data_IF_648882185649
#
_entry.id   IF_648882185649
#
_cell.length_a   1.000
_cell.length_b   1.000
_cell.length_c   1.000
_cell.angle_alpha   90.00
_cell.angle_beta   90.00
_cell.angle_gamma   90.00
#
_symmetry.space_group_name_H-M   'P 1'
#
loop_
_entity.id
_entity.type
_entity.pdbx_description
1 polymer ?
#
# COMPACT_ATOMS: atom_id res chain seq x y z
N UNK A 1 -12.95 21.38 -6.52
CA UNK A 1 -13.78 19.87 -6.62
C UNK A 1 -12.82 18.54 -7.55
N UNK A 2 -12.27 19.43 -8.25
CA UNK A 2 -10.86 18.15 -8.94
C UNK A 2 -9.73 17.55 -8.89
N UNK A 3 -9.16 18.91 -8.31
CA UNK A 3 -8.44 18.49 -7.35
C UNK A 3 -7.90 17.54 -6.03
N UNK A 4 -8.90 18.06 -5.10
CA UNK A 4 -9.46 16.68 -3.96
C UNK A 4 -9.52 15.41 -3.92
N UNK A 5 -9.36 14.92 -5.35
CA UNK A 5 -9.33 13.44 -5.48
C UNK A 5 -7.93 13.07 -5.77
N UNK A 6 -6.70 13.25 -6.01
CA UNK A 6 -5.22 12.87 -5.77
C UNK A 6 -4.96 12.48 -4.32
N UNK A 7 -6.03 12.83 -3.41
CA UNK A 7 -5.39 12.32 -1.91
C UNK A 7 -5.82 11.27 -1.25
N UNK A 8 -6.74 10.81 -1.72
CA UNK A 8 -7.93 9.46 -1.52
C UNK A 8 -6.70 8.16 -1.64
N UNK A 9 -7.17 7.48 -0.26
CA UNK A 9 -6.46 6.26 0.31
C UNK A 9 -6.79 5.30 -1.15
N UNK A 10 -5.78 4.40 -1.64
CA UNK A 10 -6.33 3.78 -2.93
C UNK A 10 -5.41 2.52 -2.90
N UNK A 11 -5.83 1.45 -3.09
CA UNK A 11 -5.06 -0.04 -3.09
C UNK A 11 -3.96 0.33 -4.22
N UNK A 12 -2.82 -0.11 -4.75
CA UNK A 12 -2.42 0.07 -6.05
C UNK A 12 -2.68 -0.90 -6.77
N UNK A 13 -3.03 -0.15 -8.16
CA UNK A 13 -3.15 -1.92 -9.08
C UNK A 13 -2.31 -2.39 -9.25
N UNK A 14 -2.36 -3.83 -8.99
CA UNK A 14 -1.65 -4.78 -9.54
C UNK A 14 -0.59 -4.08 -10.32
N UNK A 15 1.00 -4.47 -10.00
CA UNK A 15 1.94 -3.59 -10.49
C UNK A 15 2.33 -4.06 -11.64
N UNK A 16 2.50 -2.99 -12.45
CA UNK A 16 3.11 -3.38 -13.94
C UNK A 16 4.38 -4.05 -13.66
N UNK A 17 4.69 -5.62 -13.86
CA UNK A 17 5.34 -6.63 -14.21
C UNK A 17 6.46 -6.27 -13.96
N UNK A 18 7.22 -6.51 -12.76
CA UNK A 18 8.81 -6.59 -12.75
C UNK A 18 9.05 -7.51 -13.86
N UNK A 19 10.40 -7.28 -14.28
CA UNK A 19 11.45 -8.24 -15.54
C UNK A 19 11.57 -9.69 -15.24
N UNK A 20 11.36 -10.04 -13.66
CA UNK A 20 10.78 -11.77 -13.44
C UNK A 20 9.78 -12.05 -13.74
N UNK A 21 8.51 -11.37 -13.89
CA UNK A 21 7.17 -11.46 -14.21
C UNK A 21 6.71 -11.52 -15.54
N UNK A 22 7.93 -11.48 -16.36
CA UNK A 22 7.47 -11.62 -17.67
C UNK A 22 7.37 -13.04 -18.40
N UNK A 23 8.13 -13.32 -17.21
CA UNK A 23 8.69 -15.11 -18.07
C UNK A 23 6.57 -16.10 -17.81
N UNK A 24 6.35 -15.21 -16.62
CA UNK A 24 5.25 -16.24 -15.83
C UNK A 24 3.56 -15.71 -16.27
N UNK A 25 3.67 -14.45 -17.17
CA UNK A 25 2.37 -13.48 -17.58
C UNK A 25 1.31 -14.30 -17.85
N UNK A 26 1.14 -15.74 -17.73
CA UNK A 26 -0.09 -16.50 -18.64
C UNK A 26 -0.10 -17.83 -17.54
N UNK A 27 0.68 -17.98 -16.31
CA UNK A 27 0.22 -18.59 -15.76
C UNK A 27 -0.90 -18.56 -15.29
N UNK A 28 -1.87 -19.89 -14.85
CA UNK A 28 -2.70 -20.06 -14.12
C UNK A 28 -3.15 -19.15 -13.10
N UNK A 29 -2.02 -19.55 -11.75
CA UNK A 29 -2.02 -19.09 -10.92
C UNK A 29 -1.22 -17.40 -10.99
N UNK A 30 -0.86 -16.85 -11.77
CA UNK A 30 -0.65 -15.49 -11.69
C UNK A 30 -2.17 -14.83 -12.44
N UNK A 31 -2.86 -15.05 -13.63
CA UNK A 31 -4.12 -14.99 -14.06
C UNK A 31 -5.03 -14.91 -13.10
N UNK A 32 -5.08 -15.92 -12.35
CA UNK A 32 -6.02 -16.27 -10.75
C UNK A 32 -6.17 -14.80 -9.68
N UNK A 33 -4.71 -14.58 -9.57
CA UNK A 33 -4.43 -13.81 -8.59
C UNK A 33 -4.49 -12.25 -8.79
N UNK A 34 -4.22 -12.18 -10.35
CA UNK A 34 -4.70 -10.89 -10.65
C UNK A 34 -6.50 -10.51 -11.10
N UNK A 35 -7.20 -11.73 -11.12
CA UNK A 35 -8.26 -11.34 -11.58
C UNK A 35 -9.06 -11.31 -9.55
N UNK A 36 -8.54 -11.79 -8.50
CA UNK A 36 -9.07 -11.66 -7.67
C UNK A 36 -8.08 -9.68 -6.90
N UNK A 37 -7.03 -9.47 -7.28
CA UNK A 37 -6.91 -8.33 -6.97
C UNK A 37 -7.73 -6.75 -7.92
N UNK A 38 -7.45 -7.35 -9.15
CA UNK A 38 -9.17 -6.52 -9.83
C UNK A 38 -10.48 -6.51 -9.18
N UNK A 39 -10.89 -7.87 -8.77
CA UNK A 39 -12.05 -7.64 -7.86
C UNK A 39 -11.85 -6.65 -6.87
N UNK A 40 -11.14 -7.16 -5.63
CA UNK A 40 -10.68 -6.87 -4.46
C UNK A 40 -11.15 -5.45 -4.80
N UNK A 41 -9.89 -4.65 -5.43
CA UNK A 41 -9.61 -3.11 -6.12
C UNK A 41 -11.23 -2.76 -6.61
N UNK A 42 -11.68 -3.54 -7.80
CA UNK A 42 -12.89 -2.47 -8.06
C UNK A 42 -13.92 -2.96 -6.90
N UNK A 43 -14.42 -3.39 -6.08
CA UNK A 43 -15.35 -3.64 -5.17
C UNK A 43 -15.06 -2.08 -4.01
N UNK A 44 -13.54 -1.92 -3.71
CA UNK A 44 -13.36 -1.35 -2.55
C UNK A 44 -13.47 0.15 -3.60
N UNK A 45 -13.11 0.45 -4.44
CA UNK A 45 -13.79 2.14 -5.26
C UNK A 45 -14.87 2.13 -5.68
N UNK A 46 -15.95 0.72 -5.55
CA UNK A 46 -17.44 1.06 -6.00
C UNK A 46 -17.94 1.09 -4.37
N UNK A 47 -17.15 0.87 -3.10
CA UNK A 47 -17.91 0.87 -1.88
C UNK A 47 -17.21 2.07 -1.45
N UNK A 48 -16.40 3.14 -2.10
CA UNK A 48 -15.52 4.51 -1.47
C UNK A 48 -17.10 5.48 -1.81
N UNK A 49 -17.18 6.26 -0.57
CA UNK A 49 -18.39 7.54 -0.60
C UNK A 49 -17.93 8.10 -1.51
N UNK A 50 -16.81 8.84 -1.94
CA UNK A 50 -16.09 9.75 -3.13
C UNK A 50 -16.12 9.60 -4.43
N UNK A 51 -15.40 7.97 -4.36
CA UNK A 51 -14.91 7.12 -5.98
C UNK A 51 -15.86 6.86 -6.77
N UNK A 52 -16.96 6.10 -5.58
CA UNK A 52 -18.08 5.41 -6.12
C UNK A 52 -19.12 6.66 -7.19
N UNK A 53 -19.25 7.66 -6.59
CA UNK A 53 -19.78 8.85 -7.71
C UNK A 53 -19.18 9.50 -8.50
N UNK A 54 -18.08 9.06 -9.32
CA UNK A 54 -16.80 9.01 -10.31
C UNK A 54 -18.03 8.94 -11.51
N UNK A 55 -17.96 9.76 -12.46
CA UNK A 55 -18.16 9.77 -13.47
C UNK A 55 -17.43 8.87 -14.40
N UNK A 56 -16.10 9.53 -14.04
CA UNK A 56 -15.07 8.68 -14.81
C UNK A 56 -14.96 7.10 -14.77
N UNK A 57 -15.18 6.70 -13.19
CA UNK A 57 -15.23 5.11 -12.88
C UNK A 57 -16.99 4.82 -13.60
N UNK A 58 -18.01 5.63 -13.67
CA UNK A 58 -19.31 4.96 -14.30
C UNK A 58 -19.33 5.08 -15.67
N UNK A 59 -18.37 5.87 -16.18
CA UNK A 59 -18.03 5.42 -17.19
C UNK A 59 -17.21 4.51 -18.09
N UNK A 60 -15.85 4.00 -17.05
CA UNK A 60 -15.50 2.75 -17.41
C UNK A 60 -15.84 1.70 -17.12
N UNK A 61 -16.86 1.92 -16.30
CA UNK A 61 -17.88 0.45 -15.83
C UNK A 61 -19.13 0.15 -16.81
N UNK A 62 -19.54 1.36 -17.53
CA UNK A 62 -21.22 0.83 -18.08
C UNK A 62 -20.88 1.65 -19.82
N UNK A 63 -19.67 2.51 -20.37
CA UNK A 63 -19.70 2.93 -21.68
C UNK A 63 -19.64 1.60 -22.83
N UNK A 64 -20.03 1.78 -23.62
CA UNK A 64 -19.81 0.87 -25.08
C UNK A 64 -18.33 0.84 -25.63
N UNK A 65 -17.86 0.01 -25.86
CA UNK A 65 -16.65 0.35 -26.35
C UNK A 65 -16.44 1.34 -27.89
N UNK A 66 -16.97 2.01 -28.38
CA UNK A 66 -17.07 3.09 -29.08
C UNK A 66 -17.12 4.26 -27.85
N UNK A 67 -17.81 4.42 -27.55
CA UNK A 67 -18.10 6.14 -26.32
C UNK A 67 -16.95 5.76 -25.48
N UNK A 68 -16.28 4.50 -24.86
CA UNK A 68 -15.69 4.64 -24.55
C UNK A 68 -13.87 4.97 -24.88
N UNK A 69 -13.83 4.70 -26.31
CA UNK A 69 -13.18 5.65 -27.26
C UNK A 69 -12.27 6.97 -27.27
N UNK A 70 -14.20 7.35 -27.21
CA UNK A 70 -14.71 8.59 -27.46
C UNK A 70 -13.50 9.39 -26.13
N UNK A 71 -14.60 9.28 -24.77
CA UNK A 71 -14.04 9.70 -23.90
C UNK A 71 -12.52 9.57 -23.10
N UNK A 72 -11.68 7.94 -23.43
CA UNK A 72 -10.62 8.22 -24.27
C UNK A 72 -9.38 9.24 -23.87
N UNK A 73 -10.07 9.45 -25.70
CA UNK A 73 -9.30 10.49 -26.92
C UNK A 73 -9.39 11.97 -25.80
N UNK A 74 -11.14 12.14 -25.56
CA UNK A 74 -11.25 13.48 -24.94
C UNK A 74 -10.92 13.71 -23.70
N UNK A 75 -10.23 12.92 -22.95
CA UNK A 75 -9.75 12.58 -21.28
C UNK A 75 -8.01 13.27 -21.76
N UNK A 76 -7.54 14.48 -21.01
CA UNK A 76 -6.47 14.93 -21.06
C UNK A 76 -5.83 14.15 -20.79
N UNK A 77 -4.74 14.52 -22.63
CA UNK A 77 -3.50 13.00 -22.29
C UNK A 77 -2.54 13.28 -21.19
N UNK A 78 -1.97 12.12 -20.88
CA UNK A 78 -0.94 12.14 -19.94
C UNK A 78 0.29 12.73 -19.98
N UNK A 79 0.13 14.25 -20.58
CA UNK A 79 0.63 15.18 -20.83
C UNK A 79 0.76 16.23 -19.19
N UNK A 80 -0.20 15.77 -18.61
CA UNK A 80 -0.47 16.50 -16.93
C UNK A 80 0.70 15.81 -16.02
N UNK A 81 1.75 15.23 -16.29
CA UNK A 81 2.00 14.11 -15.58
C UNK A 81 3.66 14.98 -15.35
N UNK A 82 4.28 15.90 -15.60
CA UNK A 82 5.23 17.00 -15.56
C UNK A 82 5.24 17.51 -14.23
N UNK A 83 4.75 16.91 -13.13
CA UNK A 83 5.46 17.94 -11.89
C UNK A 83 6.53 17.24 -10.65
N UNK A 84 7.37 16.22 -11.49
CA UNK A 84 8.53 16.01 -10.85
C UNK A 84 9.49 16.98 -10.64
N UNK A 85 9.61 18.00 -10.66
CA UNK A 85 9.95 19.32 -10.31
C UNK A 85 9.90 19.34 -9.13
N UNK A 86 8.87 19.22 -8.27
CA UNK A 86 8.30 19.59 -6.84
C UNK A 86 8.60 18.44 -6.06
N UNK A 87 9.23 17.22 -6.43
CA UNK A 87 9.07 15.68 -5.69
C UNK A 87 10.88 16.28 -4.96
N UNK A 88 11.85 17.03 -5.68
CA UNK A 88 13.10 17.17 -5.53
C UNK A 88 13.15 18.02 -4.56
N UNK A 89 12.33 18.59 -4.61
CA UNK A 89 12.53 20.11 -4.03
C UNK A 89 11.84 19.73 -2.68
N UNK A 90 10.80 18.71 -2.43
CA UNK A 90 10.08 18.55 -1.31
C UNK A 90 11.23 17.35 -0.32
N UNK A 91 12.05 16.48 -0.71
CA UNK A 91 12.96 16.46 -0.56
C UNK A 91 14.11 17.16 0.37
N UNK A 92 14.23 17.91 0.31
CA UNK A 92 15.14 19.18 0.65
C UNK A 92 14.35 19.74 1.62
N UNK A 93 13.02 20.62 1.66
CA UNK A 93 12.63 21.11 2.65
C UNK A 93 11.83 20.18 3.59
N UNK A 94 12.63 20.25 4.98
CA UNK A 94 11.85 19.54 5.97
C UNK A 94 10.76 20.10 6.66
N UNK A 95 9.18 19.68 6.43
CA UNK A 95 8.37 20.03 6.54
C UNK A 95 8.32 20.52 8.29
N UNK A 96 8.28 21.91 8.88
CA UNK A 96 8.45 22.42 9.76
C UNK A 96 7.26 22.25 10.82
N UNK A 97 6.39 21.49 10.35
CA UNK A 97 5.34 21.09 11.55
C UNK A 97 4.46 20.21 11.03
N UNK A 98 4.88 18.64 11.02
CA UNK A 98 4.09 17.85 10.71
C UNK A 98 2.52 17.55 12.21
N UNK A 99 1.45 17.77 11.55
CA UNK A 99 0.36 17.46 12.42
C UNK A 99 0.83 16.24 12.80
N UNK A 100 0.90 16.23 14.88
CA UNK A 100 0.98 14.75 15.40
C UNK A 100 0.42 13.57 14.70
N UNK A 101 -1.14 13.79 14.35
CA UNK A 101 -2.27 12.68 13.93
C UNK A 101 -1.00 11.99 13.30
N UNK A 102 -0.77 12.07 11.82
CA UNK A 102 -0.54 11.91 10.49
C UNK A 102 1.13 10.79 10.87
N UNK A 103 1.67 11.59 11.94
CA UNK A 103 3.40 11.09 12.29
C UNK A 103 2.44 10.15 12.98
N UNK A 104 1.91 9.88 13.85
CA UNK A 104 1.67 8.28 14.46
C UNK A 104 1.13 7.31 14.05
N UNK A 105 0.22 7.50 12.30
CA UNK A 105 -0.21 6.99 11.66
C UNK A 105 1.18 6.33 10.75
N UNK A 106 1.77 6.84 10.37
CA UNK A 106 3.19 6.87 9.74
C UNK A 106 4.14 6.02 10.06
N UNK A 107 4.04 6.16 11.89
CA UNK A 107 5.35 5.09 12.49
C UNK A 107 4.20 3.78 12.27
N UNK A 108 3.34 3.88 12.60
CA UNK A 108 1.92 2.79 12.67
C UNK A 108 2.15 2.25 11.18
N UNK A 109 1.88 2.61 10.36
CA UNK A 109 1.93 1.70 9.08
C UNK A 109 3.26 1.35 8.59
N UNK A 110 4.04 2.05 9.34
CA UNK A 110 5.73 1.06 8.95
C UNK A 110 5.93 -0.16 9.82
N UNK A 111 5.60 0.17 10.93
CA UNK A 111 5.97 -0.75 11.70
C UNK A 111 4.63 -1.91 11.52
N UNK A 112 3.56 -1.63 10.99
CA UNK A 112 2.61 -2.51 10.40
C UNK A 112 3.38 -3.17 9.43
N UNK A 113 3.88 -2.87 8.52
CA UNK A 113 4.45 -3.17 7.02
C UNK A 113 5.84 -3.94 7.40
N UNK A 114 6.60 -4.06 8.31
CA UNK A 114 7.75 -4.75 8.89
C UNK A 114 7.16 -5.87 9.37
N UNK A 115 6.00 -6.08 10.32
CA UNK A 115 5.32 -7.48 11.01
C UNK A 115 4.58 -7.66 9.82
N UNK A 116 3.84 -7.44 9.56
CA UNK A 116 3.77 -8.16 7.72
C UNK A 116 4.77 -9.14 7.02
N UNK A 117 5.76 -8.14 6.90
CA UNK A 117 6.78 -8.37 5.93
C UNK A 117 7.26 -9.62 6.76
N UNK A 118 7.72 -9.54 8.25
CA UNK A 118 8.02 -10.59 8.42
C UNK A 118 7.10 -12.29 8.50
N UNK A 119 5.79 -12.33 8.92
CA UNK A 119 4.32 -12.97 8.56
C UNK A 119 4.50 -13.49 7.02
N UNK A 120 4.85 -12.58 5.80
CA UNK A 120 4.97 -13.45 4.77
C UNK A 120 6.27 -14.34 4.70
N UNK A 121 7.27 -13.64 5.23
CA UNK A 121 8.95 -14.45 4.93
C UNK A 121 8.43 -16.02 6.21
N UNK A 122 8.22 -15.90 7.17
CA UNK A 122 7.78 -16.99 8.34
C UNK A 122 6.27 -17.81 7.20
N UNK A 123 5.41 -17.38 6.76
CA UNK A 123 4.72 -18.21 5.99
C UNK A 123 4.95 -18.96 4.66
N UNK A 124 6.27 -18.22 3.68
CA UNK A 124 7.20 -19.00 2.64
C UNK A 124 7.85 -20.06 3.50
N UNK A 125 8.77 -19.87 4.44
CA UNK A 125 9.13 -20.77 5.00
C UNK A 125 8.26 -22.14 5.22
N UNK A 126 7.18 -21.74 6.47
CA UNK A 126 6.03 -22.70 7.00
C UNK A 126 5.48 -23.78 5.49
N UNK A 127 5.73 -23.15 3.97
CA UNK A 127 4.77 -23.20 3.06
C UNK A 127 6.77 -24.41 2.77
N UNK A 128 7.40 -24.11 2.78
CA UNK A 128 8.59 -24.72 2.32
C UNK A 128 8.55 -26.34 2.93
N UNK A 129 8.95 -26.06 4.23
CA UNK A 129 8.49 -26.63 5.57
C UNK A 129 7.07 -28.45 5.25
N UNK A 130 5.92 -27.75 4.86
CA UNK A 130 5.55 -28.33 4.74
C UNK A 130 5.15 -29.40 3.26
N UNK A 131 5.99 -28.75 1.93
CA UNK A 131 6.41 -29.29 1.19
C UNK A 131 7.30 -30.26 1.04
N UNK A 132 8.43 -30.18 1.71
CA UNK A 132 9.50 -31.26 2.20
C UNK A 132 8.49 -32.35 3.19
N UNK A 133 7.82 -31.78 3.71
CA UNK A 133 7.14 -33.31 5.01
C UNK A 133 6.05 -33.67 4.10
N UNK A 134 5.91 -33.24 3.09
CA UNK A 134 4.84 -34.15 2.18
C UNK A 134 5.62 -34.97 1.37
N UNK A 135 6.77 -34.78 1.22
CA UNK A 135 7.63 -35.85 0.56
C UNK A 135 7.83 -37.06 1.49
N UNK A 136 8.25 -36.44 2.55
CA UNK A 136 8.59 -37.30 3.55
C UNK A 136 7.38 -38.51 4.10
N UNK A 137 5.87 -37.76 3.65
CA UNK A 137 5.31 -38.61 3.98
C UNK A 137 4.60 -39.90 2.80
N UNK A 138 5.43 -39.56 1.89
CA UNK A 138 4.79 -39.98 0.13
C UNK A 138 6.14 -41.25 0.56
N UNK A 139 6.79 -41.13 1.05
CA UNK A 139 7.39 -42.48 1.46
C UNK A 139 7.37 -44.22 2.14
N UNK A 140 6.22 -43.53 3.67
CA UNK A 140 5.97 -43.95 4.37
C UNK A 140 5.21 -45.15 3.97
N UNK A 141 4.14 -44.92 2.98
CA UNK A 141 3.74 -45.72 2.03
C UNK A 141 4.11 -47.39 1.62
N UNK A 142 5.51 -47.14 0.26
CA UNK A 142 6.27 -47.81 -0.13
C UNK A 142 6.56 -48.42 1.14
N UNK A 143 7.47 -47.79 2.27
CA UNK A 143 8.38 -48.30 3.17
C UNK A 143 7.59 -49.81 4.23
N UNK A 144 6.27 -49.19 4.60
CA UNK A 144 5.38 -49.78 5.17
C UNK A 144 4.45 -51.30 4.02
N UNK A 145 4.54 -50.64 3.03
CA UNK A 145 4.44 -52.15 2.32
C UNK A 145 5.09 -53.36 1.91
N UNK A 146 6.39 -52.68 1.96
CA UNK A 146 7.54 -53.48 1.61
C UNK A 146 7.79 -54.13 3.14
N UNK A 147 7.48 -53.48 4.01
CA UNK A 147 8.02 -54.47 5.27
C UNK A 147 7.12 -55.47 5.74
N UNK A 148 5.85 -55.01 5.01
CA UNK A 148 4.74 -55.70 5.77
C UNK A 148 4.35 -57.01 4.82
N UNK A 149 5.67 -56.93 3.90
CA UNK A 149 5.49 -58.19 3.08
C UNK A 149 6.86 -59.14 3.49
N UNK A 150 7.65 -58.47 4.69
CA UNK A 150 8.44 -59.35 5.00
C UNK A 150 8.16 -60.20 6.53
N UNK A 151 7.15 -59.60 6.88
CA UNK A 151 6.33 -59.95 8.61
C UNK A 151 4.82 -60.27 8.30
N UNK A 152 4.55 -61.06 7.96
CA UNK A 152 3.22 -61.57 7.54
C UNK A 152 2.42 -61.37 8.78
N UNK A 153 2.44 -61.88 10.15
CA UNK A 153 2.17 -61.50 11.57
C UNK A 153 1.50 -60.12 11.80
N UNK A 154 2.69 -59.07 11.24
CA UNK A 154 2.12 -57.97 11.39
C UNK A 154 1.38 -57.05 10.08
N UNK A 155 1.66 -58.26 8.78
CA UNK A 155 0.81 -57.46 7.40
C UNK A 155 -0.19 -56.30 7.63
N UNK A 156 -1.48 -57.12 8.57
CA UNK A 156 -2.47 -55.93 8.14
C UNK A 156 -2.43 -54.60 8.97
N UNK A 157 -1.68 -54.84 9.75
CA UNK A 157 -1.34 -53.70 10.80
C UNK A 157 -0.43 -52.40 10.04
N UNK A 158 0.52 -53.04 9.64
CA UNK A 158 1.64 -52.46 8.30
C UNK A 158 0.77 -51.74 7.32
N UNK A 159 -0.02 -52.63 6.62
CA UNK A 159 -0.88 -52.12 5.50
C UNK A 159 -1.79 -50.63 6.14
N UNK A 160 -2.29 -50.84 7.57
CA UNK A 160 -2.91 -49.95 7.91
C UNK A 160 -2.29 -48.75 8.21
N UNK A 161 -1.06 -48.92 8.49
CA UNK A 161 -0.27 -47.69 8.91
C UNK A 161 0.53 -47.25 7.40
N UNK A 162 0.76 -48.20 6.56
CA UNK A 162 0.86 -47.20 5.02
C UNK A 162 -0.37 -46.50 5.01
N UNK A 163 -1.61 -47.01 4.70
CA UNK A 163 -2.96 -46.39 4.75
C UNK A 163 -2.82 -44.95 5.00
N UNK A 164 -2.90 -45.06 6.97
CA UNK A 164 -3.03 -43.88 7.73
C UNK A 164 -2.02 -43.07 6.85
N UNK A 165 -0.95 -43.41 6.47
CA UNK A 165 0.33 -41.91 6.17
C UNK A 165 -0.40 -41.35 4.70
N UNK A 166 -0.50 -42.65 3.74
CA UNK A 166 -1.15 -41.90 2.01
C UNK A 166 -3.01 -41.33 2.61
N UNK A 167 -3.21 -40.92 3.36
CA UNK A 167 -4.22 -40.46 4.12
C UNK A 167 -3.49 -38.92 4.69
N UNK A 168 -2.67 -39.00 5.14
CA UNK A 168 -2.42 -37.92 6.15
C UNK A 168 -1.45 -36.98 5.01
N UNK A 169 -0.96 -37.69 4.07
CA UNK A 169 -0.44 -37.11 2.83
C UNK A 169 -1.14 -36.30 2.09
N UNK A 170 -2.69 -36.88 1.49
CA UNK A 170 -3.27 -36.14 0.75
C UNK A 170 -3.79 -35.32 1.67
N UNK A 171 -4.22 -35.46 2.90
CA UNK A 171 -4.87 -34.16 3.96
C UNK A 171 -3.54 -32.96 3.96
N UNK A 172 -2.43 -33.26 3.79
CA UNK A 172 -1.10 -32.04 3.25
C UNK A 172 -0.83 -31.81 2.19
N UNK A 173 -1.44 -32.14 0.85
CA UNK A 173 -1.41 -31.91 -0.05
C UNK A 173 -2.96 -31.04 -0.25
N UNK A 174 -4.11 -30.89 -0.16
CA UNK A 174 -4.83 -30.45 0.37
C UNK A 174 -4.59 -28.91 0.77
N UNK A 175 -3.64 -29.09 1.61
CA UNK A 175 -3.02 -27.50 2.33
C UNK A 175 -2.50 -26.98 2.16
N UNK A 176 -1.44 -27.82 1.06
CA UNK A 176 -0.25 -27.42 0.24
C UNK A 176 -1.10 -26.31 -0.97
N UNK A 177 -1.91 -27.06 -1.58
CA UNK A 177 -2.84 -26.50 -2.74
C UNK A 177 -3.76 -24.96 -2.37
N UNK A 178 -4.13 -24.74 -1.25
CA UNK A 178 -4.86 -23.83 -0.68
C UNK A 178 -4.17 -22.93 -0.13
N UNK A 179 -3.08 -23.55 0.07
CA UNK A 179 -1.65 -22.10 0.93
C UNK A 179 -1.89 -20.74 0.10
N UNK A 180 -1.25 -20.91 -0.99
CA UNK A 180 -1.04 -19.87 -1.47
C UNK A 180 -2.20 -18.70 -1.79
N UNK A 181 -3.74 -19.09 -1.45
CA UNK A 181 -4.05 -18.35 -1.90
C UNK A 181 -5.35 -17.93 -0.92
N UNK A 182 -4.77 -18.90 0.35
CA UNK A 182 -5.25 -18.51 1.79
C UNK A 182 -4.80 -17.49 2.63
N UNK A 183 -3.13 -17.47 2.00
CA UNK A 183 -2.13 -16.61 3.13
C UNK A 183 -1.12 -15.76 2.03
N UNK A 184 -0.71 -16.52 1.19
CA UNK A 184 0.20 -15.65 0.45
C UNK A 184 -0.19 -14.65 -0.03
N UNK A 185 -0.92 -14.78 -0.87
CA UNK A 185 -1.65 -13.86 -1.47
C UNK A 185 -2.49 -12.98 -0.78
N UNK A 186 -2.83 -13.01 0.15
CA UNK A 186 -3.74 -11.77 0.79
C UNK A 186 -2.27 -11.37 1.60
N UNK A 187 -1.61 -11.87 2.12
CA UNK A 187 -0.42 -11.01 2.54
C UNK A 187 0.02 -9.91 2.09
N UNK A 188 0.29 -10.52 0.81
CA UNK A 188 1.32 -9.73 -0.42
C UNK A 188 0.25 -8.56 -0.78
N UNK A 189 -0.67 -8.73 -1.11
CA UNK A 189 -1.98 -7.66 -0.97
C UNK A 189 -1.97 -6.56 0.05
N UNK A 190 -2.00 -7.01 1.45
CA UNK A 190 -2.29 -6.21 2.14
C UNK A 190 -0.85 -5.44 2.38
N UNK A 191 0.33 -6.18 2.13
CA UNK A 191 1.21 -5.31 2.24
C UNK A 191 1.28 -4.36 0.84
N UNK A 192 0.85 -4.52 -0.38
CA UNK A 192 0.91 -3.36 -1.30
C UNK A 192 -0.37 -2.55 -0.74
N UNK A 193 -1.39 -2.44 0.06
CA UNK A 193 -2.08 -1.47 0.86
C UNK A 193 -1.49 -0.79 1.84
N UNK A 194 -1.21 -1.17 2.80
CA UNK A 194 -0.02 -0.36 3.45
C UNK A 194 1.04 0.35 2.59
N UNK A 195 1.51 -0.03 1.71
CA UNK A 195 2.36 0.64 0.87
C UNK A 195 1.61 2.20 0.28
N UNK A 196 0.29 1.54 -0.05
CA UNK A 196 -0.53 2.91 -0.66
C UNK A 196 -0.76 3.37 0.16
N UNK A 197 -1.00 3.34 1.67
CA UNK A 197 -1.03 4.26 2.67
C UNK A 197 -0.42 4.95 2.93
N UNK A 198 0.76 4.64 2.93
CA UNK A 198 2.15 5.38 3.14
C UNK A 198 2.54 6.19 1.80
N UNK A 199 2.84 6.30 0.43
CA UNK A 199 2.33 6.80 -0.51
C UNK A 199 1.47 7.64 -0.45
N UNK A 200 0.08 7.87 0.48
CA UNK A 200 -0.77 8.78 0.73
C UNK A 200 -0.78 10.16 1.44
N UNK A 201 0.01 9.05 2.46
CA UNK A 201 0.86 10.52 3.64
C UNK A 201 1.87 11.05 3.06
N UNK A 202 2.42 10.82 1.78
CA UNK A 202 3.67 11.72 1.50
C UNK A 202 2.77 12.35 0.58
N UNK A 203 1.91 12.01 -0.32
CA UNK A 203 0.79 12.57 -1.23
C UNK A 203 0.65 13.93 -0.38
N UNK A 204 0.03 14.40 0.80
CA UNK A 204 -0.26 14.74 1.80
C UNK A 204 0.84 15.55 2.23
N UNK A 205 1.91 14.89 3.17
CA UNK A 205 2.85 16.14 3.08
C UNK A 205 3.52 16.72 1.79
N UNK A 206 3.15 16.12 0.35
CA UNK A 206 3.80 17.57 -0.67
C UNK A 206 2.84 18.91 -0.82
N UNK A 207 1.26 18.81 -0.47
CA UNK A 207 0.20 19.58 -0.51
C UNK A 207 0.36 20.51 0.53
N UNK A 208 1.20 19.75 2.02
CA UNK A 208 1.69 20.77 2.83
C UNK A 208 2.75 21.58 2.57
N UNK A 209 3.41 20.99 2.00
CA UNK A 209 4.78 21.66 1.46
C UNK A 209 4.55 22.54 0.75
N UNK A 210 3.67 22.84 -0.56
CA UNK A 210 3.20 23.57 -1.25
C UNK A 210 2.74 24.62 -0.59
N UNK A 211 1.77 24.75 0.41
CA UNK A 211 1.02 25.91 1.09
C UNK A 211 2.27 26.69 2.08
N UNK A 212 3.05 26.12 2.48
CA UNK A 212 4.27 26.52 3.37
C UNK A 212 4.96 27.04 2.86
N UNK A 213 5.51 26.56 1.92
CA UNK A 213 6.58 27.91 0.59
C UNK A 213 5.91 28.87 -0.52
N UNK A 214 4.89 28.86 -0.35
CA UNK A 214 3.51 29.81 -0.36
C UNK A 214 3.02 30.83 0.40
N UNK A 215 3.79 30.52 1.21
CA UNK A 215 2.95 31.12 3.00
C UNK A 215 4.32 31.86 3.39
N UNK A 216 5.69 31.52 3.09
CA UNK A 216 7.38 31.74 3.26
C UNK A 216 7.35 32.73 2.16
N UNK A 217 7.08 32.92 0.70
CA UNK A 217 7.60 33.55 -0.42
C UNK A 217 6.47 34.57 0.10
N UNK A 218 5.14 34.44 0.65
CA UNK A 218 4.57 35.53 0.68
C UNK A 218 5.00 36.44 1.48
N UNK A 219 5.79 35.96 3.31
CA UNK A 219 5.67 36.59 4.00
C UNK A 219 7.45 37.29 3.60
N UNK A 220 8.12 37.05 2.90
CA UNK A 220 9.07 37.77 2.42
C UNK A 220 8.61 38.63 1.41
N UNK A 221 7.91 38.74 0.31
CA UNK A 221 7.54 40.07 -0.46
C UNK A 221 6.67 40.89 0.30
N UNK A 222 6.26 40.65 1.50
CA UNK A 222 5.74 41.40 2.68
C UNK A 222 6.46 41.99 3.30
N UNK A 223 7.93 41.63 3.45
CA UNK A 223 8.85 41.76 4.52
C UNK A 223 9.74 43.01 3.62
N UNK A 224 9.86 42.48 2.11
CA UNK A 224 10.10 43.02 1.21
C UNK A 224 9.89 44.57 0.98
N UNK A 225 8.56 44.51 0.84
CA UNK A 225 7.69 45.45 0.75
C UNK A 225 8.13 46.50 1.71
N UNK A 226 7.92 46.31 3.50
CA UNK A 226 8.04 46.95 4.27
C UNK A 226 9.29 47.48 4.85
N UNK A 227 10.11 47.11 4.16
CA UNK A 227 11.57 47.74 3.83
C UNK A 227 11.87 48.58 3.51
N UNK A 228 11.54 48.98 2.19
CA UNK A 228 11.42 49.82 0.53
C UNK A 228 10.36 50.49 1.60
N UNK A 229 9.22 50.61 2.09
CA UNK A 229 8.61 51.97 2.71
C UNK A 229 9.25 52.68 4.14
N UNK A 230 10.08 51.74 4.85
CA UNK A 230 10.57 51.99 6.07
C UNK A 230 12.19 53.11 5.64
N UNK A 231 12.72 52.51 4.55
CA UNK A 231 13.60 53.47 4.03
C UNK A 231 13.19 54.76 3.14
N UNK A 232 12.19 54.56 2.68
CA UNK A 232 11.38 55.92 2.38
C UNK A 232 11.43 57.27 3.42
N UNK A 233 10.91 56.99 4.86
CA UNK A 233 10.90 57.37 5.97
C UNK A 233 11.86 57.73 6.58
N UNK A 234 13.17 57.55 6.18
CA UNK A 234 14.51 57.30 6.69
C UNK A 234 15.07 58.56 5.56
N UNK A 235 15.02 58.52 4.57
CA UNK A 235 15.44 59.46 2.96
C UNK A 235 15.19 60.57 3.41
N UNK A 236 13.53 60.98 3.56
CA UNK A 236 12.91 62.32 3.94
C UNK A 236 13.67 63.12 4.59
N UNK A 237 14.30 62.57 5.72
CA UNK A 237 15.23 63.41 6.85
C UNK A 237 16.92 63.52 6.85
N UNK A 238 17.32 62.90 5.47
CA UNK A 238 18.90 63.18 5.27
C UNK A 238 19.04 64.76 4.82
N UNK A 239 20.30 64.87 4.90
CA UNK A 239 20.65 66.13 4.33
C UNK A 239 20.92 66.03 2.94
N UNK A 240 20.15 66.94 2.16
CA UNK A 240 20.44 67.31 -0.17
C UNK A 240 21.64 66.86 0.21
N UNK A 241 22.46 65.65 -0.17
CA UNK A 241 23.64 65.32 -1.55
C UNK A 241 23.94 65.45 -2.41
N UNK A 242 24.45 66.33 -2.89
CA UNK A 242 24.90 67.01 -4.02
C UNK A 242 25.90 65.29 -4.69
N UNK A 243 25.20 65.26 -6.06
CA UNK A 243 25.73 63.79 -6.11
C UNK A 243 25.23 63.12 -7.74
N UNK A 244 24.97 64.15 -8.80
CA UNK A 244 24.80 63.61 -10.11
C UNK A 244 25.52 64.85 -11.16
N UNK A 245 26.21 64.02 -11.73
CA UNK A 245 27.15 63.88 -12.75
C UNK A 245 26.36 64.30 -14.24
N UNK A 246 25.79 65.82 -14.53
CA UNK A 246 25.37 65.68 -16.07
C UNK A 246 26.04 66.35 -17.34
N UNK A 247 26.34 65.29 -18.45
CA UNK A 247 26.57 65.59 -19.76
C UNK A 247 25.32 66.08 -20.42
N UNK A 248 25.61 66.71 -21.14
CA UNK A 248 24.72 67.09 -22.53
C UNK A 248 23.01 65.88 -21.99
N UNK A 249 22.15 66.79 -21.69
CA UNK A 249 20.69 66.79 -22.25
C UNK A 249 19.80 64.90 -22.18
N UNK A 250 20.72 64.56 -21.48
CA UNK A 250 19.85 62.88 -21.25
C UNK A 250 20.11 62.65 -19.86
N UNK A 251 19.32 62.38 -19.01
CA UNK A 251 19.78 61.32 -17.69
C UNK A 251 19.79 60.36 -17.84
N UNK A 252 21.18 59.70 -18.23
CA UNK A 252 20.94 58.31 -18.73
C UNK A 252 21.49 57.27 -17.49
N UNK A 253 20.60 57.57 -16.39
CA UNK A 253 20.86 57.46 -14.90
C UNK A 253 19.42 57.44 -14.22
N UNK A 254 18.70 56.42 -14.41
CA UNK A 254 17.55 56.50 -14.12
C UNK A 254 17.87 56.56 -11.91
N UNK A 255 16.81 57.71 -11.67
CA UNK A 255 16.86 58.03 -10.38
C UNK A 255 16.59 56.91 -9.49
N UNK A 256 16.99 56.82 -8.19
CA UNK A 256 17.33 55.60 -7.25
C UNK A 256 16.15 55.51 -6.62
N UNK A 257 14.92 56.60 -6.76
CA UNK A 257 13.77 57.01 -6.34
C UNK A 257 12.94 55.90 -7.35
N UNK A 258 13.11 56.25 -8.46
CA UNK A 258 11.85 55.53 -9.77
C UNK A 258 12.35 54.14 -9.65
N UNK A 259 13.53 53.36 -9.48
CA UNK A 259 13.95 52.18 -9.62
C UNK A 259 13.21 51.42 -8.47
N UNK A 260 13.34 52.38 -7.27
CA UNK A 260 12.40 51.79 -6.12
C UNK A 260 10.90 51.78 -6.27
N UNK A 261 10.02 52.88 -6.65
CA UNK A 261 9.02 52.90 -6.79
C UNK A 261 8.09 51.72 -7.83
N UNK A 262 9.59 51.29 -9.31
CA UNK A 262 9.02 50.46 -9.64
C UNK A 262 9.03 49.38 -9.15
N UNK A 263 10.03 48.87 -8.17
CA UNK A 263 9.50 47.76 -7.58
C UNK A 263 8.72 47.72 -6.50
N UNK A 264 8.69 48.75 -6.15
CA UNK A 264 6.81 49.23 -5.01
C UNK A 264 5.98 48.64 -5.92
N UNK A 265 5.39 49.36 -7.14
CA UNK A 265 4.49 48.75 -7.93
C UNK A 265 4.61 47.68 -8.10
N UNK A 266 5.21 46.53 -8.54
CA UNK A 266 5.85 45.04 -8.84
C UNK A 266 5.65 44.76 -7.71
N UNK A 267 5.59 44.74 -5.83
CA UNK A 267 5.35 44.09 -5.15
C UNK A 267 3.84 44.24 -4.74
N UNK A 268 2.92 45.55 -4.76
CA UNK A 268 2.13 45.50 -4.78
C UNK A 268 0.74 44.53 -5.92
N UNK A 269 1.37 44.13 -7.22
CA UNK A 269 0.64 43.66 -8.01
C UNK A 269 1.23 42.02 -7.95
N UNK A 270 1.99 42.06 -7.29
CA UNK A 270 2.67 40.40 -6.55
C UNK A 270 1.86 40.12 -5.56
N UNK A 271 2.18 40.64 -4.53
CA UNK A 271 1.42 40.54 -3.02
C UNK A 271 -0.32 39.79 -3.18
N UNK A 272 -0.93 40.38 -3.63
CA UNK A 272 -2.66 40.44 -3.85
C UNK A 272 -2.40 38.89 -4.47
N UNK A 273 -1.60 38.73 -5.56
CA UNK A 273 -1.44 37.39 -6.26
C UNK A 273 -1.07 36.42 -5.72
N UNK A 274 -0.11 36.40 -4.75
CA UNK A 274 0.54 35.40 -3.96
C UNK A 274 -0.14 35.12 -2.89
N UNK A 275 -1.25 36.13 -2.10
CA UNK A 275 -2.21 36.01 -1.08
C UNK A 275 -3.29 35.35 -1.81
N UNK A 276 -3.89 35.02 -3.18
CA UNK A 276 -4.77 33.96 -3.08
C UNK A 276 -4.21 32.80 -3.34
N UNK A 277 -2.83 32.52 -3.63
CA UNK A 277 -2.87 31.57 -4.21
C UNK A 277 -2.73 31.04 -2.52
N UNK A 278 -1.71 31.35 -1.47
CA UNK A 278 -1.98 30.87 -0.49
C UNK A 278 -3.53 30.52 0.46
N UNK A 279 -4.07 30.98 -0.11
CA UNK A 279 -5.87 30.05 0.34
C UNK A 279 -6.12 29.77 -0.54
N UNK A 280 -5.99 29.30 -1.82
CA UNK A 280 -6.03 28.22 -2.68
C UNK A 280 -5.35 26.98 -2.24
N UNK A 281 -3.77 26.83 -1.68
CA UNK A 281 -2.91 26.10 -1.21
C UNK A 281 -3.67 25.85 0.44
N UNK A 282 -4.29 26.31 1.27
CA UNK A 282 -4.69 26.39 2.17
C UNK A 282 -5.92 25.23 2.46
N UNK A 283 -6.86 25.57 1.31
CA UNK A 283 -8.23 24.87 0.94
C UNK A 283 -7.55 23.36 0.77
N UNK A 284 -6.62 23.32 -0.26
CA UNK A 284 -6.16 22.19 -0.84
C UNK A 284 -5.72 21.41 0.67
N UNK A 285 -4.83 22.07 1.37
CA UNK A 285 -4.11 21.52 2.84
C UNK A 285 -5.55 20.88 3.57
N UNK A 286 -6.73 22.01 3.76
CA UNK A 286 -7.73 21.39 4.60
C UNK A 286 -8.29 19.95 3.65
N UNK A 287 -8.58 20.16 2.67
CA UNK A 287 -9.59 19.14 2.30
C UNK A 287 -8.63 17.73 1.80
N UNK A 288 -7.50 17.92 1.52
CA UNK A 288 -6.18 16.44 2.07
C UNK A 288 -6.33 16.26 3.25
N UNK A 289 -6.57 17.09 4.38
CA UNK A 289 -6.51 16.55 5.81
C UNK A 289 -7.91 15.77 5.95
N UNK A 290 -8.46 16.37 5.55
CA UNK A 290 -10.16 16.09 5.84
C UNK A 290 -10.70 14.14 5.60
N UNK A 291 -10.12 14.41 3.75
CA UNK A 291 -10.24 13.37 3.17
C UNK A 291 -9.38 12.09 3.28
N UNK A 292 -8.24 12.57 4.53
CA UNK A 292 -7.13 11.61 4.62
C UNK A 292 -7.85 10.98 6.09
N UNK A 293 -8.09 11.62 6.81
CA UNK A 293 -8.99 11.35 7.84
C UNK A 293 -10.02 10.41 7.81
N UNK A 294 -10.96 10.58 7.12
CA UNK A 294 -11.99 9.76 6.95
C UNK A 294 -11.39 8.65 6.08
N UNK A 295 -10.58 8.50 4.95
CA UNK A 295 -9.91 7.59 4.58
C UNK A 295 -9.45 6.35 5.83
N UNK A 296 -8.20 6.98 6.38
CA UNK A 296 -7.57 6.32 7.55
C UNK A 296 -8.75 5.75 8.56
N UNK A 297 -9.72 6.33 8.69
CA UNK A 297 -10.89 5.67 9.57
C UNK A 297 -11.68 4.08 8.98
N UNK A 298 -12.01 4.51 7.95
CA UNK A 298 -12.22 3.33 7.08
C UNK A 298 -11.41 2.24 6.72
N UNK A 299 -9.90 2.49 6.49
CA UNK A 299 -8.73 1.76 6.25
C UNK A 299 -8.40 1.24 7.52
N UNK A 300 -8.75 1.77 8.81
CA UNK A 300 -8.87 0.77 10.03
C UNK A 300 -9.67 -0.45 10.31
N UNK A 301 -11.09 0.15 9.63
CA UNK A 301 -11.99 -1.06 9.89
C UNK A 301 -11.99 -2.02 9.19
N UNK A 302 -11.75 -1.99 7.53
CA UNK A 302 -11.03 -2.70 6.91
C UNK A 302 -10.07 -3.64 6.94
N UNK A 303 -8.70 -2.63 7.66
CA UNK A 303 -7.78 -3.47 7.67
C UNK A 303 -8.23 -4.48 9.13
N UNK A 304 -8.88 -4.24 9.81
CA UNK A 304 -8.98 -5.45 10.93
C UNK A 304 -10.17 -6.30 10.50
N UNK A 305 -10.71 -6.49 9.98
CA UNK A 305 -11.58 -7.48 8.68
C UNK A 305 -10.72 -8.00 8.11
N UNK A 306 -10.00 -7.44 7.38
CA UNK A 306 -9.36 -8.26 6.11
C UNK A 306 -8.18 -9.23 6.81
N UNK A 307 -7.11 -9.00 7.89
CA UNK A 307 -6.49 -9.47 8.63
C UNK A 307 -7.00 -10.44 9.67
N UNK A 308 -8.24 -10.37 10.11
CA UNK A 308 -9.09 -11.49 11.06
C UNK A 308 -9.48 -12.16 9.65
N UNK A 309 -10.01 -12.17 8.79
CA UNK A 309 -10.50 -13.08 7.79
C UNK A 309 -9.40 -14.13 7.20
N UNK A 310 -8.49 -13.08 7.11
CA UNK A 310 -7.03 -14.38 6.84
C UNK A 310 -6.44 -15.30 7.97
N UNK A 311 -6.38 -14.90 9.18
CA UNK A 311 -6.03 -15.24 9.88
C UNK A 311 -7.09 -16.73 10.53
N UNK A 312 -8.47 -16.21 10.28
CA UNK A 312 -9.31 -17.04 10.72
C UNK A 312 -9.37 -17.94 9.45
N UNK A 313 -9.12 -17.70 7.84
CA UNK A 313 -8.77 -18.80 7.16
C UNK A 313 -7.96 -20.14 7.03
N UNK A 314 -6.85 -19.41 7.77
CA UNK A 314 -5.59 -20.07 7.84
C UNK A 314 -5.98 -21.09 8.94
N UNK A 315 -6.27 -21.04 9.96
CA UNK A 315 -6.91 -21.06 11.38
C UNK A 315 -7.72 -22.19 10.90
N UNK A 316 -8.79 -22.10 10.63
CA UNK A 316 -10.10 -23.31 10.02
C UNK A 316 -9.07 -24.51 9.14
N UNK A 317 -8.49 -23.67 8.28
CA UNK A 317 -7.69 -24.83 7.55
C UNK A 317 -6.34 -25.72 8.18
N UNK A 318 -6.09 -25.28 9.18
CA UNK A 318 -5.29 -25.95 9.88
C UNK A 318 -6.04 -26.89 10.52
N UNK A 319 -7.33 -26.88 11.16
CA UNK A 319 -7.72 -27.36 12.30
C UNK A 319 -8.65 -28.77 11.37
N UNK A 320 -9.05 -28.64 10.28
CA UNK A 320 -9.65 -29.53 9.12
C UNK A 320 -8.54 -30.37 8.78
N UNK A 321 -7.32 -30.18 8.47
CA UNK A 321 -5.73 -30.58 7.80
C UNK A 321 -5.75 -31.52 9.38
N UNK A 322 -5.94 -31.79 10.73
CA UNK A 322 -5.24 -32.38 11.93
C UNK A 322 -6.69 -32.92 12.54
N UNK A 323 -7.51 -32.70 11.90
CA UNK A 323 -9.03 -33.64 12.18
C UNK A 323 -8.56 -34.74 10.64
N UNK A 324 -8.48 -34.52 9.49
CA UNK A 324 -8.27 -35.81 8.76
C UNK A 324 -7.46 -36.17 9.17
N UNK A 325 -6.47 -36.11 9.28
CA UNK A 325 -4.97 -36.64 10.15
C UNK A 325 -5.10 -37.65 11.11
N UNK A 326 -5.73 -37.16 12.55
CA UNK A 326 -6.49 -37.57 13.86
C UNK A 326 -7.13 -38.98 13.19
N UNK A 327 -8.13 -38.65 12.31
CA UNK A 327 -9.17 -40.01 11.71
C UNK A 327 -8.69 -40.58 10.91
N UNK A 328 -7.77 -40.54 10.25
CA UNK A 328 -6.75 -41.21 9.31
C UNK A 328 -5.73 -42.29 10.85
N UNK A 329 -5.29 -41.77 11.55
CA UNK A 329 -4.60 -42.28 12.74
C UNK A 329 -5.10 -43.81 13.50
N UNK A 330 -6.19 -43.01 13.67
CA UNK A 330 -7.86 -43.52 14.65
C UNK A 330 -8.13 -44.69 13.81
N UNK A 331 -8.23 -44.78 12.42
CA UNK A 331 -8.85 -46.10 11.64
C UNK A 331 -7.70 -47.18 11.73
N UNK A 332 -6.61 -46.84 12.73
CA UNK A 332 -5.59 -48.09 12.24
C UNK A 332 -5.67 -48.94 14.14
N UNK A 333 -6.55 -47.87 14.80
CA UNK A 333 -6.49 -48.75 16.26
C UNK A 333 -7.67 -49.84 16.10
N UNK A 334 -8.24 -50.67 15.54
CA UNK A 334 -8.82 -51.69 15.28
C UNK A 334 -7.58 -52.85 14.80
N UNK A 335 -6.93 -52.35 13.79
CA UNK A 335 -6.13 -53.06 13.44
C UNK A 335 -4.94 -53.78 14.79
N UNK A 336 -4.45 -52.57 15.26
CA UNK A 336 -3.61 -52.67 16.43
C UNK A 336 -3.88 -53.19 17.40
N UNK A 337 -4.79 -53.59 18.14
CA UNK A 337 -5.11 -54.25 19.24
C UNK A 337 -4.94 -55.62 19.17
N UNK A 338 -5.25 -56.50 18.37
CA UNK A 338 -5.40 -58.07 17.98
C UNK A 338 -3.98 -57.87 18.39
N UNK A 339 -2.86 -57.10 17.81
CA UNK A 339 -1.59 -57.55 17.40
C UNK A 339 -0.49 -57.46 19.00
N UNK A 340 -1.84 -56.68 20.27
CA UNK A 340 -1.15 -56.37 21.37
C UNK A 340 -1.18 -57.74 22.11
N UNK A 341 -2.61 -58.65 21.84
CA UNK A 341 -2.60 -59.67 22.46
C UNK A 341 -1.62 -60.36 23.26
N UNK A 342 -1.31 -60.07 24.51
CA UNK A 342 -0.93 -60.79 25.32
C UNK A 342 -1.18 -62.63 25.71
N UNK A 343 -0.62 -63.16 25.51
CA UNK A 343 -1.49 -64.49 26.07
C UNK A 343 -1.60 -64.83 27.48
N UNK A 344 -3.06 -64.30 27.54
CA UNK A 344 -3.66 -64.67 28.68
C UNK A 344 -4.32 -65.88 29.02
N UNK A 345 -2.86 -67.37 28.25
CA UNK A 345 -3.47 -68.34 28.90
C UNK A 345 -2.21 -68.88 30.28
N UNK A 346 -2.54 -68.56 31.19
CA UNK A 346 -1.75 -68.99 32.43
C UNK A 346 -2.63 -68.87 33.85
N UNK A 347 -3.96 -69.34 33.58
CA UNK A 347 -4.73 -69.48 35.25
C UNK A 347 -6.17 -70.69 34.89
N UNK A 348 -5.36 -71.78 34.19
CA UNK A 348 -6.06 -72.95 34.60
C UNK A 348 -5.08 -74.27 34.43
N UNK A 349 -4.42 -74.78 35.39
CA UNK A 349 -3.75 -75.65 35.81
C UNK A 349 -3.12 -76.23 36.97
#
# INVERSE_FOLDING_TARGET
MNTCRRELLFQPLPGKHTLLAQLDRYSKEFILARMALLHRFLNRVANHPVLSCNNSLKVFLTAKPSEFSIHRKSGRGLLGRMSSSLNNLAAVYMIRQRTPEFEHVREYVTMLGEKLSSIDKISQRIHKERQDYLYELHQLHPIFTLWSASEPELNPVLLALASAGERSAQAQHQVLATYTPIIVQPLKEYLLYVEAVKETLTRRDSVQIEYELTVEELNKRRLEKDQLMSNEQQQQFGPVGVGGFSIGGTSLWRSPGEVRDGKLQKLEQTIPQLVKQVEENQDKVECANENLRADLERWNKEKKNDLKTIFLALANQQIKYYEQCLAAWEDILPEAKPACGVNSTLESS
#
